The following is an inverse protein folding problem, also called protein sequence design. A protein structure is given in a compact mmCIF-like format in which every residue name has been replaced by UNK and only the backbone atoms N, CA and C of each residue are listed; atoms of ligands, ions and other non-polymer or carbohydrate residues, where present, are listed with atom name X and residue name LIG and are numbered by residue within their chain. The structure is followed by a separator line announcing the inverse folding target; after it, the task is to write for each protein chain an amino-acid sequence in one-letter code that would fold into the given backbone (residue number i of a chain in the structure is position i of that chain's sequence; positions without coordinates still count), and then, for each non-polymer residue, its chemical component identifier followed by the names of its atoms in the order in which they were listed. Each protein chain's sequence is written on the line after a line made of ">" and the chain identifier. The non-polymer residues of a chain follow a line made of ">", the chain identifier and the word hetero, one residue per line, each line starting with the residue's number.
data_IF_602812684431
#
_entry.id   IF_602812684431
#
_cell.length_a   1.000
_cell.length_b   1.000
_cell.length_c   1.000
_cell.angle_alpha   90.00
_cell.angle_beta   90.00
_cell.angle_gamma   90.00
#
_symmetry.space_group_name_H-M   'P 1'
#
loop_
_entity.id
_entity.type
_entity.pdbx_description
1 polymer ?
#
# COMPACT_ATOMS: atom_id res chain seq x y z
N UNK A 1 -59.12 66.89 35.94
CA UNK A 1 -59.43 66.95 34.39
C UNK A 1 -58.68 65.45 33.96
N UNK A 2 -59.61 64.73 32.65
CA UNK A 2 -58.99 63.13 32.55
C UNK A 2 -58.01 63.35 32.10
N UNK A 3 -57.02 62.62 31.68
CA UNK A 3 -55.82 62.10 30.55
C UNK A 3 -56.23 60.99 30.60
N UNK A 4 -56.73 60.79 28.69
CA UNK A 4 -57.36 59.78 28.38
C UNK A 4 -56.25 59.22 27.23
N UNK A 5 -55.84 57.87 27.61
CA UNK A 5 -54.76 56.74 27.63
C UNK A 5 -55.02 56.54 25.69
N UNK A 6 -54.26 56.36 24.76
CA UNK A 6 -54.17 55.92 23.81
C UNK A 6 -54.08 54.95 23.23
N UNK A 7 -55.01 53.59 23.17
CA UNK A 7 -55.02 52.23 22.90
C UNK A 7 -53.80 52.16 21.61
N UNK A 8 -52.87 50.98 22.13
CA UNK A 8 -51.83 50.53 21.35
C UNK A 8 -52.06 48.86 20.87
N UNK A 9 -52.72 49.31 19.85
CA UNK A 9 -53.51 47.67 19.29
C UNK A 9 -51.64 47.32 18.64
N UNK A 10 -51.98 45.83 19.56
CA UNK A 10 -50.99 44.76 18.87
C UNK A 10 -51.34 44.08 17.82
N UNK A 11 -49.90 43.81 17.00
CA UNK A 11 -50.72 42.69 15.65
C UNK A 11 -51.22 41.92 15.85
N UNK A 12 -52.31 41.33 14.94
CA UNK A 12 -53.32 40.41 15.10
C UNK A 12 -52.36 38.81 14.68
N UNK A 13 -51.85 37.85 15.47
CA UNK A 13 -51.30 36.86 15.33
C UNK A 13 -52.22 36.03 14.28
N UNK A 14 -51.44 35.84 12.89
CA UNK A 14 -51.98 35.25 12.06
C UNK A 14 -52.70 33.99 12.10
N UNK A 15 -53.65 33.23 11.88
CA UNK A 15 -54.18 31.94 12.52
C UNK A 15 -53.94 31.73 11.40
N UNK A 16 -53.18 30.23 10.93
CA UNK A 16 -52.59 29.12 9.87
C UNK A 16 -53.85 28.96 9.25
N UNK A 17 -54.24 29.51 8.22
CA UNK A 17 -55.19 28.52 7.21
C UNK A 17 -55.07 27.41 6.75
N UNK A 18 -56.31 26.28 7.21
CA UNK A 18 -56.00 25.03 6.50
C UNK A 18 -55.56 24.73 5.15
N UNK A 19 -56.08 25.90 4.08
CA UNK A 19 -55.57 25.72 2.73
C UNK A 19 -54.17 25.86 2.89
N UNK A 20 -53.79 27.20 3.68
CA UNK A 20 -52.18 27.41 3.75
C UNK A 20 -51.29 26.15 4.23
N UNK A 21 -51.73 25.14 5.39
CA UNK A 21 -51.15 24.17 5.73
C UNK A 21 -51.09 23.07 4.40
N UNK A 22 -52.22 22.66 4.13
CA UNK A 22 -52.50 21.88 2.70
C UNK A 22 -51.45 22.13 2.16
N UNK A 23 -50.84 23.45 1.66
CA UNK A 23 -50.12 23.90 0.13
C UNK A 23 -48.85 23.59 0.65
N UNK A 24 -48.57 24.01 2.22
CA UNK A 24 -47.32 23.76 3.04
C UNK A 24 -46.81 22.28 2.98
N UNK A 25 -47.87 21.48 3.57
CA UNK A 25 -47.45 19.84 3.39
C UNK A 25 -47.47 19.55 1.86
N UNK A 26 -48.13 19.57 1.13
CA UNK A 26 -47.75 19.07 -0.39
C UNK A 26 -46.81 19.56 -0.96
N UNK A 27 -46.24 20.87 -1.04
CA UNK A 27 -44.74 21.40 -1.09
C UNK A 27 -43.80 20.71 -0.67
N UNK A 28 -43.77 20.40 0.49
CA UNK A 28 -42.76 19.63 1.57
C UNK A 28 -42.48 18.23 1.06
N UNK A 29 -43.27 17.85 0.88
CA UNK A 29 -43.60 15.99 0.58
C UNK A 29 -43.39 16.24 -0.96
N UNK A 30 -43.26 17.15 -2.43
CA UNK A 30 -42.93 17.05 -3.11
C UNK A 30 -41.69 17.56 -3.27
N UNK A 31 -41.01 18.44 -2.47
CA UNK A 31 -39.69 18.25 -2.71
C UNK A 31 -38.93 17.23 -2.18
N UNK A 32 -39.43 16.19 -1.19
CA UNK A 32 -38.77 15.61 -0.42
C UNK A 32 -38.85 14.53 -1.11
N UNK A 33 -39.59 13.68 -1.73
CA UNK A 33 -39.92 12.96 -2.74
C UNK A 33 -39.03 13.31 -4.51
N UNK A 34 -38.72 14.50 -4.32
CA UNK A 34 -38.01 15.08 -5.56
C UNK A 34 -36.18 14.77 -5.10
N UNK A 35 -35.95 14.71 -4.24
CA UNK A 35 -34.33 14.67 -3.48
C UNK A 35 -34.48 13.65 -3.65
N UNK A 36 -35.53 12.30 -2.98
CA UNK A 36 -35.15 10.77 -3.11
C UNK A 36 -35.21 10.21 -4.83
N UNK A 37 -35.62 10.77 -5.85
CA UNK A 37 -35.87 11.41 -6.56
C UNK A 37 -34.20 11.18 -7.25
N UNK A 38 -33.62 12.25 -6.96
CA UNK A 38 -32.74 12.56 -7.47
C UNK A 38 -31.43 12.25 -6.93
N UNK A 39 -31.33 11.55 -5.74
CA UNK A 39 -30.19 10.95 -5.22
C UNK A 39 -31.06 9.08 -4.26
N UNK A 40 -31.23 8.72 -5.44
CA UNK A 40 -31.87 7.93 -4.82
C UNK A 40 -30.67 6.70 -4.33
N UNK A 41 -29.74 7.10 -4.00
CA UNK A 41 -28.49 6.44 -3.03
C UNK A 41 -27.93 6.87 -1.98
N UNK A 42 -28.98 8.54 -2.07
CA UNK A 42 -28.27 9.29 -0.91
C UNK A 42 -27.37 10.13 -1.67
N UNK A 43 -26.73 11.08 -0.83
CA UNK A 43 -25.84 12.12 -1.06
C UNK A 43 -24.94 11.58 -0.02
N UNK A 44 -23.93 11.23 -0.53
CA UNK A 44 -22.59 10.93 -0.23
C UNK A 44 -21.82 11.82 -0.20
N UNK A 45 -21.79 12.72 1.17
CA UNK A 45 -20.44 13.37 0.93
C UNK A 45 -19.21 13.12 1.23
N UNK A 46 -18.90 12.07 0.42
CA UNK A 46 -16.92 12.21 0.68
C UNK A 46 -16.51 12.84 0.94
N UNK A 47 -15.62 12.97 2.75
CA UNK A 47 -15.20 13.95 3.32
C UNK A 47 -13.82 14.05 1.71
N UNK A 48 -13.32 15.40 2.16
CA UNK A 48 -12.19 15.62 1.03
C UNK A 48 -10.89 14.74 1.62
N UNK A 49 -10.24 14.11 0.86
CA UNK A 49 -9.20 13.70 1.68
C UNK A 49 -8.90 12.14 1.51
N UNK A 50 -8.35 11.46 2.02
CA UNK A 50 -8.30 10.43 2.87
C UNK A 50 -8.93 9.56 3.52
N UNK A 51 -9.57 8.27 3.04
CA UNK A 51 -10.59 7.52 4.17
C UNK A 51 -9.80 7.43 5.37
N UNK A 52 -8.46 7.06 5.52
CA UNK A 52 -7.46 6.92 6.71
C UNK A 52 -6.33 7.78 7.30
N UNK A 53 -5.72 8.21 8.20
CA UNK A 53 -4.93 9.28 8.58
C UNK A 53 -3.28 8.22 8.05
N UNK A 54 -3.60 7.03 7.83
CA UNK A 54 -2.08 6.28 7.77
C UNK A 54 -2.70 4.90 7.84
N UNK A 55 -1.32 4.19 7.66
CA UNK A 55 -0.94 2.70 7.92
C UNK A 55 -0.02 2.07 8.12
N UNK A 56 1.06 1.29 8.49
CA UNK A 56 2.52 0.34 8.44
C UNK A 56 2.92 0.41 7.02
N UNK A 57 3.50 0.95 6.17
CA UNK A 57 4.63 -0.21 5.04
C UNK A 57 6.14 -0.73 5.57
N UNK A 58 6.01 -1.54 5.11
CA UNK A 58 7.51 -2.25 5.82
C UNK A 58 8.29 -1.68 4.51
N UNK A 59 9.77 -1.83 5.10
CA UNK A 59 10.90 -1.95 4.07
C UNK A 59 11.74 -3.04 4.78
N UNK A 60 12.65 -3.02 3.51
CA UNK A 60 14.14 -4.10 4.40
C UNK A 60 15.47 -2.70 3.54
N UNK A 61 16.42 -2.62 5.03
CA UNK A 61 17.50 -1.82 5.06
C UNK A 61 18.78 -2.45 3.40
N UNK A 62 17.84 -1.28 2.10
CA UNK A 62 18.52 -1.37 1.21
C UNK A 62 17.63 -0.18 0.34
N UNK A 63 18.86 0.44 -0.39
CA UNK A 63 18.95 1.98 -1.16
C UNK A 63 17.64 2.15 -1.58
N UNK A 64 17.21 1.10 -1.96
CA UNK A 64 16.10 1.45 -2.77
C UNK A 64 14.16 1.13 -2.25
N UNK A 65 14.71 1.35 -0.63
CA UNK A 65 13.97 1.20 -0.12
C UNK A 65 13.40 3.47 0.33
N UNK A 66 14.31 3.98 -0.10
CA UNK A 66 14.75 5.20 0.12
C UNK A 66 13.33 6.23 -0.18
N UNK A 67 12.40 5.75 -1.59
CA UNK A 67 11.03 6.94 -1.18
C UNK A 67 10.55 6.02 -0.33
N UNK A 68 10.24 5.74 0.17
CA UNK A 68 9.51 5.34 1.24
C UNK A 68 9.93 6.25 2.57
N UNK A 69 11.25 6.19 2.92
CA UNK A 69 12.00 6.61 4.36
C UNK A 69 11.62 7.97 3.79
N UNK A 70 12.34 8.62 2.55
CA UNK A 70 12.16 10.37 2.28
C UNK A 70 10.67 10.88 2.60
N UNK A 71 9.68 9.96 1.73
CA UNK A 71 8.15 10.21 2.16
C UNK A 71 7.98 10.86 3.62
N UNK A 72 8.46 9.58 4.36
CA UNK A 72 8.45 9.99 5.68
C UNK A 72 9.19 11.14 6.05
N UNK A 73 10.17 11.44 6.38
CA UNK A 73 11.03 12.26 6.88
C UNK A 73 10.88 13.49 6.23
N UNK A 74 10.70 14.23 4.82
CA UNK A 74 10.15 15.14 3.92
C UNK A 74 8.93 16.08 4.52
N UNK A 75 8.21 14.87 5.00
CA UNK A 75 6.46 15.20 5.06
C UNK A 75 5.96 15.45 4.24
N UNK A 76 5.56 14.47 2.93
CA UNK A 76 5.06 14.08 1.78
C UNK A 76 3.62 13.92 2.08
N UNK A 77 3.97 12.33 3.20
CA UNK A 77 3.19 11.34 3.66
C UNK A 77 1.71 12.54 4.13
N UNK A 78 2.18 13.74 5.15
CA UNK A 78 1.62 14.20 5.85
C UNK A 78 0.61 15.82 4.51
N UNK A 79 1.93 16.20 4.10
CA UNK A 79 1.21 16.97 3.04
C UNK A 79 0.18 16.76 2.28
N UNK A 80 0.18 15.15 1.76
CA UNK A 80 -0.58 14.24 1.21
C UNK A 80 -2.41 13.92 1.98
N UNK A 81 -2.35 14.58 3.21
CA UNK A 81 -3.40 14.20 4.59
C UNK A 81 -3.16 12.77 4.92
N UNK A 82 -2.23 11.92 4.86
CA UNK A 82 -1.95 10.78 5.90
C UNK A 82 -0.61 10.88 6.72
N UNK A 83 -0.64 11.45 7.85
CA UNK A 83 0.55 12.09 8.41
C UNK A 83 0.71 10.79 9.54
N UNK A 84 -0.30 10.10 9.70
CA UNK A 84 0.26 8.93 10.62
C UNK A 84 0.69 7.44 10.33
N UNK A 85 1.38 7.61 8.43
CA UNK A 85 2.02 6.54 7.99
C UNK A 85 2.97 6.51 8.67
N UNK A 86 3.87 4.73 9.19
CA UNK A 86 4.48 4.29 9.79
C UNK A 86 5.38 3.44 8.72
N UNK A 87 6.55 4.10 9.23
CA UNK A 87 7.40 3.28 7.66
C UNK A 87 8.46 2.17 8.78
N UNK A 88 8.16 1.16 8.91
CA UNK A 88 8.83 0.06 9.64
C UNK A 88 9.41 -1.38 9.05
N UNK A 89 10.81 -0.59 9.65
CA UNK A 89 11.74 -1.97 9.09
C UNK A 89 11.55 -3.39 9.51
N UNK A 90 12.00 -3.98 8.50
CA UNK A 90 11.40 -5.85 8.87
C UNK A 90 13.09 -6.34 8.98
N UNK A 91 12.64 -7.64 9.34
CA UNK A 91 14.07 -8.08 9.67
C UNK A 91 14.85 -8.85 8.19
N UNK A 92 13.54 -9.85 7.44
CA UNK A 92 14.28 -10.25 6.31
C UNK A 92 12.74 -10.26 5.63
N UNK A 93 12.93 -10.87 4.16
CA UNK A 93 12.03 -10.97 3.25
C UNK A 93 11.19 -11.90 3.64
N UNK A 94 11.24 -13.02 4.44
CA UNK A 94 10.27 -14.17 5.17
C UNK A 94 9.47 -13.53 6.49
N UNK A 95 10.06 -12.56 7.30
CA UNK A 95 9.16 -11.69 7.96
C UNK A 95 8.26 -10.85 7.33
N UNK A 96 8.71 -10.24 6.31
CA UNK A 96 7.74 -9.18 5.40
C UNK A 96 6.94 -9.81 4.94
N UNK A 97 6.98 -11.16 4.29
CA UNK A 97 5.42 -11.79 4.21
C UNK A 97 4.66 -12.61 5.45
N UNK A 98 5.58 -12.53 6.44
CA UNK A 98 4.48 -12.96 7.49
C UNK A 98 3.60 -11.76 8.45
N UNK A 99 4.42 -10.61 8.37
CA UNK A 99 3.98 -9.39 8.58
C UNK A 99 3.05 -8.89 7.80
N UNK A 100 2.88 -9.17 6.55
CA UNK A 100 2.24 -8.57 5.60
C UNK A 100 0.73 -9.26 5.68
N UNK A 101 0.68 -10.55 6.09
CA UNK A 101 -0.17 -11.78 6.15
C UNK A 101 -1.00 -11.31 7.45
N UNK A 102 -0.67 -10.94 8.57
CA UNK A 102 -0.94 -10.40 9.36
C UNK A 102 -1.60 -9.02 9.42
N UNK A 103 -1.07 -8.13 8.57
CA UNK A 103 -2.21 -6.65 8.65
C UNK A 103 -1.71 -6.19 9.62
N UNK A 104 -2.13 -5.02 9.41
CA UNK A 104 -1.80 -4.06 11.09
C UNK A 104 -2.61 -3.84 11.80
N UNK A 105 -3.81 -4.37 11.55
CA UNK A 105 -4.69 -4.86 12.80
C UNK A 105 -3.73 -6.12 13.87
N UNK A 106 -3.78 -6.84 13.00
CA UNK A 106 -2.52 -7.47 14.28
C UNK A 106 -1.51 -7.57 14.50
N UNK A 107 -0.79 -6.16 14.27
CA UNK A 107 0.23 -5.60 14.08
C UNK A 107 1.61 -6.25 12.99
N UNK A 108 1.11 -6.58 12.19
CA UNK A 108 1.22 -6.49 11.01
C UNK A 108 1.43 -5.44 10.24
N UNK A 109 1.81 -5.59 9.12
CA UNK A 109 2.26 -4.64 8.09
C UNK A 109 1.04 -4.64 6.75
N UNK A 110 0.38 -3.33 6.21
CA UNK A 110 -0.64 -3.66 5.40
C UNK A 110 -0.10 -3.16 3.44
N UNK A 111 1.38 -3.21 3.32
CA UNK A 111 2.31 -3.00 2.36
C UNK A 111 3.64 -2.64 2.51
N UNK A 112 4.20 -2.39 1.18
CA UNK A 112 5.76 -1.46 1.19
C UNK A 112 6.75 -1.92 0.16
N UNK A 113 7.93 -1.65 0.25
CA UNK A 113 8.92 -1.85 -0.16
C UNK A 113 8.94 -3.52 -0.50
N UNK A 114 8.75 -4.22 -1.67
CA UNK A 114 8.44 -5.24 -1.75
C UNK A 114 9.57 -5.73 -3.50
N UNK A 115 9.88 -7.35 -3.38
CA UNK A 115 10.93 -7.90 -4.63
C UNK A 115 9.50 -8.05 -5.25
N UNK A 116 9.77 -7.51 -6.78
CA UNK A 116 8.71 -7.10 -7.51
C UNK A 116 7.77 -8.89 -7.94
N UNK A 117 8.41 -9.99 -8.12
CA UNK A 117 7.78 -11.32 -8.32
C UNK A 117 6.63 -11.72 -6.89
N UNK A 118 6.74 -11.29 -5.58
CA UNK A 118 6.19 -11.40 -4.37
C UNK A 118 5.08 -11.08 -4.46
N UNK A 119 4.40 -10.08 -4.84
CA UNK A 119 3.30 -9.51 -4.80
C UNK A 119 2.52 -10.12 -5.63
N UNK A 120 2.82 -11.33 -6.51
CA UNK A 120 2.26 -11.76 -7.70
C UNK A 120 2.31 -13.45 -6.76
N UNK A 121 3.26 -14.05 -6.15
CA UNK A 121 3.78 -15.45 -5.43
C UNK A 121 3.00 -15.22 -4.08
N UNK A 122 2.49 -14.31 -3.32
CA UNK A 122 1.59 -13.88 -2.38
C UNK A 122 0.12 -13.93 -2.77
N UNK A 123 -0.06 -13.31 -3.90
CA UNK A 123 -1.01 -13.27 -4.53
C UNK A 123 -2.21 -14.65 -4.78
N UNK A 124 -0.90 -15.67 -5.14
CA UNK A 124 -1.59 -16.86 -5.56
C UNK A 124 -1.64 -17.96 -4.65
N UNK A 125 -0.82 -17.60 -3.20
CA UNK A 125 -0.29 -18.41 -2.10
C UNK A 125 0.89 -18.87 -1.80
N UNK A 126 1.56 -19.07 -3.40
CA UNK A 126 2.76 -19.81 -3.63
C UNK A 126 4.21 -20.23 -2.70
N UNK A 127 4.32 -19.08 -2.19
CA UNK A 127 5.38 -18.88 -0.97
C UNK A 127 4.56 -18.69 0.41
N UNK A 128 3.48 -18.51 0.49
CA UNK A 128 2.71 -18.03 1.41
C UNK A 128 2.63 -19.67 2.57
N UNK A 129 2.27 -19.11 3.97
CA UNK A 129 2.32 -20.20 4.99
C UNK A 129 0.70 -20.93 4.27
N UNK A 130 0.79 -22.00 4.88
CA UNK A 130 -0.48 -22.86 4.21
C UNK A 130 -0.90 -22.66 2.81
N UNK A 131 0.23 -22.43 1.85
CA UNK A 131 -0.53 -21.78 0.59
C UNK A 131 -1.84 -20.59 0.80
N UNK A 132 -2.06 -19.90 1.64
CA UNK A 132 -3.08 -18.88 1.75
C UNK A 132 -2.98 -17.91 1.02
N UNK A 133 -4.04 -17.64 -0.32
CA UNK A 133 -3.99 -16.62 -1.22
C UNK A 133 -3.83 -15.56 -0.04
N UNK A 134 -2.97 -14.56 -0.56
CA UNK A 134 -2.92 -12.86 0.19
C UNK A 134 -3.13 -12.03 -1.36
N UNK A 135 -4.07 -11.35 -2.10
CA UNK A 135 -4.12 -10.63 -2.63
C UNK A 135 -3.26 -9.23 -2.57
N UNK A 136 -2.32 -8.56 -3.42
CA UNK A 136 -1.77 -7.82 -3.72
C UNK A 136 -1.58 -7.38 -4.37
N UNK A 137 -1.40 -5.48 -5.26
CA UNK A 137 -1.23 -4.64 -5.67
C UNK A 137 -0.03 -4.06 -5.57
N UNK A 138 0.48 -4.20 -7.26
CA UNK A 138 1.75 -3.10 -7.49
C UNK A 138 1.41 -1.65 -7.75
N UNK A 139 1.50 -0.89 -6.64
CA UNK A 139 0.86 0.63 -7.10
C UNK A 139 1.99 1.48 -7.75
N UNK A 140 3.61 1.07 -7.64
CA UNK A 140 4.35 1.77 -8.07
C UNK A 140 6.09 0.88 -7.95
N UNK A 141 6.79 1.26 -9.39
CA UNK A 141 8.31 0.78 -9.22
C UNK A 141 9.04 1.44 -8.59
N UNK A 142 10.09 1.27 -7.59
CA UNK A 142 10.51 2.15 -6.38
C UNK A 142 12.07 2.26 -7.32
N UNK A 143 12.55 1.54 -8.22
CA UNK A 143 13.47 1.70 -8.69
C UNK A 143 13.82 0.20 -9.89
N UNK A 144 14.92 0.24 -10.73
CA UNK A 144 15.11 -0.57 -11.81
C UNK A 144 16.38 -0.93 -11.08
N UNK A 145 17.38 -0.32 -11.05
CA UNK A 145 19.42 -1.12 -10.76
C UNK A 145 19.58 -0.79 -8.86
N UNK A 146 20.68 -1.14 -8.78
CA UNK A 146 21.59 -0.98 -8.07
C UNK A 146 21.46 -2.42 -7.09
N UNK A 147 21.50 -3.16 -7.66
CA UNK A 147 21.55 -4.55 -7.32
C UNK A 147 22.99 -5.31 -7.59
N UNK A 148 23.49 -6.00 -7.05
CA UNK A 148 25.01 -6.54 -7.46
C UNK A 148 24.83 -8.19 -7.38
N UNK A 149 25.86 -9.17 -8.27
CA UNK A 149 25.86 -10.38 -7.86
C UNK A 149 27.70 -10.32 -7.33
N UNK A 150 27.75 -10.88 -6.21
CA UNK A 150 29.38 -10.95 -5.71
C UNK A 150 29.77 -12.33 -6.02
N UNK A 151 30.90 -12.54 -6.04
CA UNK A 151 31.85 -13.68 -6.66
C UNK A 151 32.91 -13.97 -5.37
N UNK A 152 32.73 -15.24 -4.86
CA UNK A 152 34.06 -15.75 -3.55
C UNK A 152 35.61 -14.63 -3.89
N UNK A 153 36.14 -15.25 -3.52
CA UNK A 153 37.46 -14.15 -4.27
C UNK A 153 38.77 -15.91 -4.48
N UNK A 154 37.89 -16.73 -4.03
CA UNK A 154 38.35 -17.96 -4.31
C UNK A 154 38.37 -17.95 -6.00
N UNK A 155 37.40 -17.14 -6.53
CA UNK A 155 37.49 -17.20 -8.41
C UNK A 155 38.25 -16.16 -8.75
N UNK A 156 38.79 -15.36 -7.62
CA UNK A 156 39.31 -13.99 -8.50
C UNK A 156 39.95 -14.25 -9.73
N UNK A 157 41.08 -15.29 -9.39
CA UNK A 157 41.76 -15.14 -10.83
C UNK A 157 41.10 -15.81 -12.53
N UNK A 158 39.68 -16.05 -12.21
CA UNK A 158 39.02 -16.83 -12.81
C UNK A 158 38.11 -15.29 -14.00
N UNK A 159 38.50 -13.99 -13.38
CA UNK A 159 38.40 -13.02 -13.71
C UNK A 159 36.52 -12.84 -14.13
N UNK A 160 35.80 -13.05 -13.81
CA UNK A 160 34.22 -13.45 -13.97
C UNK A 160 33.72 -12.21 -13.50
N UNK A 161 33.00 -11.77 -14.82
CA UNK A 161 32.44 -10.90 -15.13
C UNK A 161 30.85 -10.93 -15.33
N UNK A 162 30.39 -10.04 -16.43
CA UNK A 162 29.18 -10.38 -16.57
C UNK A 162 28.80 -11.73 -17.49
N UNK A 163 29.47 -12.02 -18.11
CA UNK A 163 30.06 -13.59 -18.33
C UNK A 163 30.31 -14.38 -17.27
N UNK A 164 29.48 -15.60 -16.93
CA UNK A 164 29.94 -16.37 -16.02
C UNK A 164 30.32 -17.89 -16.34
N UNK A 165 30.02 -18.09 -17.88
CA UNK A 165 31.23 -19.33 -17.86
C UNK A 165 32.70 -19.81 -17.73
N UNK A 166 33.62 -18.58 -16.91
CA UNK A 166 35.01 -19.11 -16.81
C UNK A 166 34.07 -19.75 -15.20
N UNK A 167 33.18 -19.59 -14.72
CA UNK A 167 33.09 -20.32 -13.52
C UNK A 167 32.88 -22.08 -13.46
N UNK A 168 32.32 -22.53 -14.90
CA UNK A 168 31.67 -24.09 -15.18
C UNK A 168 32.86 -24.78 -14.58
N UNK A 169 34.08 -24.44 -14.85
CA UNK A 169 35.56 -25.40 -14.98
C UNK A 169 35.45 -25.51 -13.55
N UNK A 170 35.41 -24.51 -12.81
CA UNK A 170 35.99 -24.73 -11.30
C UNK A 170 34.68 -24.68 -10.52
N UNK A 171 33.81 -25.15 -10.87
CA UNK A 171 32.08 -25.66 -10.58
C UNK A 171 32.16 -26.92 -10.45
N UNK A 172 32.56 -27.42 -11.38
CA UNK A 172 32.74 -29.36 -11.99
C UNK A 172 33.44 -29.36 -11.00
N UNK A 173 35.04 -28.67 -10.55
CA UNK A 173 36.13 -29.51 -10.35
C UNK A 173 35.72 -29.55 -9.12
N UNK A 174 35.15 -28.27 -7.90
CA UNK A 174 34.68 -28.70 -6.96
C UNK A 174 34.10 -29.42 -6.61
N UNK A 175 33.03 -29.37 -7.00
CA UNK A 175 31.76 -30.72 -7.66
C UNK A 175 32.50 -32.40 -7.08
N UNK A 176 33.24 -32.50 -8.01
CA UNK A 176 33.96 -33.94 -8.35
C UNK A 176 35.05 -33.86 -7.16
N UNK A 177 35.40 -32.79 -6.24
CA UNK A 177 36.03 -33.23 -4.64
C UNK A 177 35.07 -33.46 -3.77
N UNK A 178 33.99 -33.49 -4.29
CA UNK A 178 32.95 -33.67 -3.29
C UNK A 178 32.78 -32.31 -2.03
N UNK A 179 33.22 -30.85 -2.52
CA UNK A 179 32.96 -29.67 -2.27
C UNK A 179 31.67 -29.40 -2.18
N UNK A 180 30.93 -28.42 -1.53
CA UNK A 180 29.87 -27.60 -1.27
C UNK A 180 30.03 -26.63 -2.45
N UNK A 181 28.57 -26.29 -3.23
CA UNK A 181 28.98 -24.94 -4.34
C UNK A 181 27.96 -24.73 -3.74
N UNK A 182 27.74 -23.48 -3.45
CA UNK A 182 26.70 -22.32 -2.44
C UNK A 182 26.99 -21.35 -3.18
N UNK A 183 25.44 -20.81 -3.98
CA UNK A 183 24.85 -19.80 -4.54
C UNK A 183 23.97 -18.96 -3.57
N UNK A 184 23.77 -17.68 -2.86
CA UNK A 184 22.59 -17.59 -1.79
C UNK A 184 22.28 -16.13 -2.65
N UNK A 185 20.75 -16.35 -2.34
CA UNK A 185 19.68 -15.49 -2.76
C UNK A 185 19.10 -14.94 -1.64
N UNK A 186 18.62 -14.02 -1.60
CA UNK A 186 17.31 -13.35 -0.28
C UNK A 186 15.93 -13.57 -0.21
N UNK A 187 15.57 -14.46 -1.54
CA UNK A 187 13.95 -15.16 -1.12
C UNK A 187 13.47 -15.75 -2.16
N UNK A 188 13.74 -17.45 -2.19
CA UNK A 188 13.37 -18.27 -3.34
C UNK A 188 11.96 -17.51 -4.16
N UNK A 189 12.35 -17.19 -5.78
CA UNK A 189 11.51 -16.75 -6.42
C UNK A 189 11.67 -15.13 -6.43
N UNK A 190 12.15 -14.30 -5.68
CA UNK A 190 12.50 -13.17 -5.91
C UNK A 190 13.18 -12.67 -6.64
N UNK A 191 13.64 -11.32 -6.57
CA UNK A 191 14.40 -10.43 -8.21
C UNK A 191 15.97 -11.19 -7.65
N UNK A 192 16.33 -11.35 -7.00
CA UNK A 192 17.94 -11.97 -6.48
C UNK A 192 17.55 -13.47 -7.23
N UNK A 193 16.56 -14.05 -7.13
CA UNK A 193 16.80 -15.27 -7.02
C UNK A 193 17.00 -15.76 -8.88
N UNK A 194 15.99 -14.80 -9.04
CA UNK A 194 15.83 -14.59 -10.72
C UNK A 194 17.17 -14.05 -11.57
N UNK A 195 18.05 -12.96 -10.83
CA UNK A 195 19.22 -12.23 -11.52
C UNK A 195 20.47 -13.43 -11.00
N UNK A 196 20.60 -14.11 -10.35
CA UNK A 196 22.11 -15.32 -10.43
C UNK A 196 21.57 -16.59 -10.54
N UNK A 197 20.16 -16.96 -10.54
CA UNK A 197 19.96 -18.07 -11.64
C UNK A 197 20.02 -17.53 -13.37
N UNK A 198 19.42 -16.32 -13.97
CA UNK A 198 19.73 -16.18 -15.11
C UNK A 198 21.49 -15.91 -15.34
N UNK A 199 22.32 -15.04 -14.39
CA UNK A 199 23.85 -14.87 -14.75
C UNK A 199 23.97 -15.99 -14.96
N UNK A 200 24.27 -17.28 -13.87
CA UNK A 200 24.41 -18.24 -14.33
C UNK A 200 24.16 -19.17 -15.33
N UNK A 201 23.03 -19.24 -15.45
CA UNK A 201 22.25 -19.76 -16.49
C UNK A 201 22.80 -19.58 -18.03
N UNK A 202 23.26 -18.70 -18.51
CA UNK A 202 23.79 -17.71 -19.17
C UNK A 202 25.53 -18.30 -19.62
N UNK A 203 25.59 -18.41 -18.81
CA UNK A 203 27.30 -19.09 -18.36
C UNK A 203 27.53 -20.44 -18.74
N UNK A 204 26.04 -21.56 -18.91
CA UNK A 204 25.89 -22.81 -19.18
C UNK A 204 26.53 -23.70 -18.01
#
# INVERSE_FOLDING_TARGET
>A
MTKTFQDMSLPSARRLDRRSFLKSTAATAALFSAARAALPAGAFAQGAGPEVKGTKLGYIALTDAAALIIAKEKGFYARHGVPDMDIAKQASWGATRDNMALGTKANGIDGGHILRPKTHLYTTGKVMQNGQPLPMYTLLNLNEDGQAISVSNEYKDLNVQKDASPLKAAFERKKAQGKELTAAMTFPGGTHDLWIRYWLAAGG
#
